data_IF_275928486662
#
_entry.id   IF_275928486662
#
_cell.length_a   1.000
_cell.length_b   1.000
_cell.length_c   1.000
_cell.angle_alpha   90.00
_cell.angle_beta   90.00
_cell.angle_gamma   90.00
#
_symmetry.space_group_name_H-M   'P 1'
#
loop_
_entity.id
_entity.type
_entity.pdbx_description
1 polymer ?
#
# COMPACT_ATOMS: atom_id res chain seq x y z
N UNK A 1 -12.59 15.63 54.48
CA UNK A 1 -10.90 16.60 54.43
C UNK A 1 -10.76 18.14 53.99
N UNK A 2 -10.40 18.69 55.22
CA UNK A 2 -10.69 20.54 54.55
C UNK A 2 -9.48 20.73 53.61
N UNK A 3 -10.11 21.24 52.70
CA UNK A 3 -9.42 21.52 51.26
C UNK A 3 -8.11 22.83 51.87
N UNK A 4 -8.29 23.59 53.13
CA UNK A 4 -7.16 24.69 53.40
C UNK A 4 -6.09 23.86 53.69
N UNK A 5 -5.80 22.23 54.13
CA UNK A 5 -4.82 21.39 54.86
C UNK A 5 -3.77 20.91 53.31
N UNK A 6 -4.14 20.74 52.43
CA UNK A 6 -3.29 20.90 50.96
C UNK A 6 -2.60 21.39 50.71
N UNK A 7 -3.21 23.08 50.65
CA UNK A 7 -2.76 24.05 50.01
C UNK A 7 -1.48 24.49 51.02
N UNK A 8 -0.77 24.40 52.31
CA UNK A 8 0.01 24.48 53.25
C UNK A 8 1.43 23.45 52.82
N UNK A 9 1.32 22.37 52.75
CA UNK A 9 2.50 21.62 52.40
C UNK A 9 2.80 21.57 51.17
N UNK A 10 2.66 22.27 49.95
CA UNK A 10 2.68 22.59 48.51
C UNK A 10 4.26 24.05 48.66
N UNK A 11 4.66 24.29 49.83
CA UNK A 11 5.36 25.57 50.06
C UNK A 11 6.89 25.45 50.55
N UNK A 12 7.00 24.36 50.68
CA UNK A 12 8.63 24.36 51.09
C UNK A 12 9.07 22.78 50.04
N UNK A 13 9.51 22.44 49.44
CA UNK A 13 10.23 21.98 48.05
C UNK A 13 11.04 23.20 47.53
N UNK A 14 12.24 23.24 47.61
CA UNK A 14 13.29 23.91 46.98
C UNK A 14 13.38 23.38 45.74
N UNK A 15 13.09 24.62 44.70
CA UNK A 15 12.99 24.41 42.97
C UNK A 15 15.06 24.20 42.89
N UNK A 16 15.04 23.15 42.91
CA UNK A 16 16.17 22.93 41.88
C UNK A 16 15.62 22.49 40.61
N UNK A 17 16.04 23.59 39.31
CA UNK A 17 16.05 23.28 38.41
C UNK A 17 16.73 22.84 37.37
N UNK A 18 16.56 21.45 37.78
CA UNK A 18 17.33 20.86 36.70
C UNK A 18 16.94 20.83 35.37
N UNK A 19 17.84 21.98 34.48
CA UNK A 19 18.16 22.14 33.66
C UNK A 19 19.07 20.78 32.88
N UNK A 20 17.73 19.43 32.78
CA UNK A 20 18.50 18.46 32.08
C UNK A 20 18.99 18.80 30.97
N UNK A 21 20.39 18.67 30.23
CA UNK A 21 21.35 19.14 28.95
C UNK A 21 20.18 18.19 27.73
N UNK A 22 19.26 19.06 27.07
CA UNK A 22 18.77 18.40 26.09
C UNK A 22 19.71 18.31 25.21
N UNK A 23 20.37 16.64 25.27
CA UNK A 23 21.11 16.24 24.20
C UNK A 23 20.36 15.94 23.01
N UNK A 24 20.19 17.21 22.20
CA UNK A 24 19.75 16.67 20.51
C UNK A 24 20.58 15.93 20.22
N UNK A 25 20.42 14.45 20.12
CA UNK A 25 20.82 13.88 19.40
C UNK A 25 20.04 14.07 17.82
N UNK A 26 21.15 14.90 17.06
CA UNK A 26 20.89 15.11 15.51
C UNK A 26 21.33 13.72 15.09
N UNK A 27 20.01 12.58 15.04
CA UNK A 27 20.11 11.57 14.33
C UNK A 27 20.71 11.84 12.95
N UNK A 28 21.78 11.12 13.19
CA UNK A 28 23.03 11.27 11.75
C UNK A 28 21.59 11.03 10.38
N UNK A 29 21.60 11.76 9.83
CA UNK A 29 20.96 11.09 8.38
C UNK A 29 21.79 9.90 7.85
N UNK A 30 21.15 9.03 7.98
CA UNK A 30 22.00 8.00 7.68
C UNK A 30 21.56 8.00 5.65
N UNK A 31 23.29 7.83 5.16
CA UNK A 31 23.23 8.43 3.56
C UNK A 31 22.12 7.62 2.94
N UNK A 32 21.26 8.15 1.90
CA UNK A 32 20.34 7.73 1.38
C UNK A 32 21.57 6.72 -0.01
N UNK A 33 21.09 5.29 0.31
CA UNK A 33 21.99 4.73 -1.08
C UNK A 33 21.49 5.28 -2.24
N UNK A 34 22.45 4.81 -3.25
CA UNK A 34 22.11 5.03 -4.94
C UNK A 34 20.69 5.18 -5.00
N UNK A 35 20.30 5.74 -5.75
CA UNK A 35 18.75 5.44 -6.69
C UNK A 35 18.76 3.83 -7.15
N UNK A 36 17.48 3.28 -7.33
CA UNK A 36 17.86 1.80 -8.14
C UNK A 36 17.79 1.93 -9.37
N UNK A 37 18.55 1.08 -10.40
CA UNK A 37 18.62 1.27 -11.71
C UNK A 37 17.57 1.35 -12.43
N UNK A 38 17.11 2.40 -13.22
CA UNK A 38 15.69 2.31 -13.89
C UNK A 38 15.54 1.18 -14.51
N UNK A 39 16.18 0.05 -15.21
CA UNK A 39 16.10 -0.54 -16.05
C UNK A 39 15.41 -1.83 -14.53
N UNK A 40 16.14 -2.52 -13.81
CA UNK A 40 15.82 -3.47 -12.46
C UNK A 40 14.71 -3.04 -12.57
N UNK A 41 14.06 -1.63 -11.78
CA UNK A 41 12.58 -1.39 -11.60
C UNK A 41 11.97 -2.00 -12.68
N UNK A 42 11.80 -1.39 -14.23
CA UNK A 42 11.66 -1.87 -14.93
C UNK A 42 10.81 -3.13 -15.66
N UNK A 43 12.25 -4.14 -15.09
CA UNK A 43 12.45 -5.47 -14.56
C UNK A 43 11.42 -6.09 -13.96
N UNK A 44 11.58 -5.50 -12.79
CA UNK A 44 10.82 -6.18 -11.64
C UNK A 44 9.14 -5.91 -11.55
N UNK A 45 8.88 -4.38 -11.98
CA UNK A 45 7.09 -4.26 -12.36
C UNK A 45 6.81 -5.41 -13.48
N UNK A 46 7.32 -5.36 -14.76
CA UNK A 46 7.38 -6.42 -15.54
C UNK A 46 7.17 -7.94 -15.03
N UNK A 47 8.33 -8.41 -13.91
CA UNK A 47 7.94 -9.43 -13.73
C UNK A 47 7.08 -10.16 -12.84
N UNK A 48 6.31 -8.94 -12.17
CA UNK A 48 4.94 -8.99 -11.28
C UNK A 48 3.73 -9.42 -11.86
N UNK A 49 3.56 -9.45 -13.44
CA UNK A 49 2.94 -9.91 -13.91
C UNK A 49 2.66 -11.41 -13.88
N UNK A 50 3.86 -12.18 -14.31
CA UNK A 50 3.86 -13.44 -14.37
C UNK A 50 5.00 -14.27 -14.37
N UNK A 51 6.08 -13.78 -13.43
CA UNK A 51 7.12 -14.51 -13.34
C UNK A 51 7.73 -14.33 -12.23
N UNK A 52 7.12 -15.28 -11.26
CA UNK A 52 7.63 -15.27 -9.55
C UNK A 52 8.92 -15.66 -9.45
N UNK A 53 9.78 -15.98 -10.23
CA UNK A 53 11.41 -17.09 -10.07
C UNK A 53 11.84 -15.29 -10.61
N UNK A 54 11.61 -14.79 -11.16
CA UNK A 54 12.53 -13.43 -11.71
C UNK A 54 11.88 -12.37 -10.34
N UNK A 55 10.77 -12.60 -9.99
CA UNK A 55 10.41 -11.70 -8.88
C UNK A 55 11.44 -11.66 -7.66
N UNK A 56 11.49 -12.84 -7.28
CA UNK A 56 12.23 -13.54 -5.87
C UNK A 56 13.64 -13.32 -6.58
N UNK A 57 14.40 -13.55 -7.45
CA UNK A 57 16.05 -13.22 -8.35
C UNK A 57 16.11 -11.68 -7.89
N UNK A 58 15.44 -10.81 -8.29
CA UNK A 58 15.72 -9.59 -8.36
C UNK A 58 15.73 -8.71 -6.70
N UNK A 59 14.79 -9.70 -5.81
CA UNK A 59 14.34 -9.28 -4.85
C UNK A 59 15.28 -9.55 -3.98
N UNK A 60 16.05 -10.52 -4.07
CA UNK A 60 17.25 -10.86 -3.40
C UNK A 60 18.30 -10.20 -3.49
N UNK A 61 18.88 -9.70 -4.92
CA UNK A 61 19.69 -8.55 -5.05
C UNK A 61 19.53 -7.00 -5.14
N UNK A 62 18.39 -7.36 -5.40
CA UNK A 62 17.76 -5.49 -4.91
C UNK A 62 16.27 -5.12 -3.67
N UNK A 63 16.67 -5.74 -2.50
CA UNK A 63 15.22 -5.83 -1.76
C UNK A 63 14.82 -5.04 -1.76
N UNK A 64 15.05 -3.40 -1.74
CA UNK A 64 14.32 -2.56 -2.12
C UNK A 64 13.10 -2.28 -2.95
N UNK A 65 13.16 -3.23 -4.32
CA UNK A 65 12.64 -2.93 -5.40
C UNK A 65 11.14 -3.30 -5.02
N UNK A 66 10.65 -4.04 -3.73
CA UNK A 66 9.74 -4.46 -3.50
C UNK A 66 8.82 -3.38 -3.60
N UNK A 67 9.60 -2.06 -3.26
CA UNK A 67 8.15 -0.85 -3.04
C UNK A 67 8.73 0.15 -4.20
N UNK A 68 9.56 -0.30 -5.15
CA UNK A 68 9.53 0.71 -6.62
C UNK A 68 8.07 0.53 -7.71
N UNK A 69 8.15 1.53 -7.94
CA UNK A 69 7.00 1.98 -8.47
C UNK A 69 7.52 2.37 -10.47
N UNK A 70 7.27 0.97 -11.30
CA UNK A 70 7.20 2.37 -12.86
C UNK A 70 6.59 3.35 -13.45
N UNK A 71 6.70 3.80 -14.48
CA UNK A 71 5.73 4.56 -15.26
C UNK A 71 6.05 4.29 -16.89
N UNK A 72 4.40 3.81 -17.01
CA UNK A 72 5.09 2.93 -18.61
C UNK A 72 4.38 4.33 -19.24
N UNK A 73 4.66 5.03 -18.98
CA UNK A 73 4.24 6.46 -19.89
C UNK A 73 2.65 7.44 -19.57
N UNK A 74 3.28 8.81 -19.58
CA UNK A 74 2.06 9.24 -19.50
C UNK A 74 1.40 9.77 -18.25
N UNK A 75 2.58 9.23 -16.95
CA UNK A 75 1.82 8.95 -15.63
C UNK A 75 1.33 7.48 -15.12
N UNK A 76 1.27 6.55 -16.22
CA UNK A 76 0.75 5.26 -16.14
C UNK A 76 1.58 4.22 -14.90
N UNK A 77 1.21 4.75 -13.54
CA UNK A 77 2.11 4.42 -12.98
C UNK A 77 1.86 3.35 -11.91
N UNK A 78 2.71 1.77 -11.79
CA UNK A 78 2.83 0.81 -11.31
C UNK A 78 3.58 -0.05 -10.82
N UNK A 79 3.06 -0.93 -9.70
CA UNK A 79 4.23 -1.42 -8.65
C UNK A 79 3.69 -3.25 -9.12
N UNK A 80 5.03 -3.67 -8.68
CA UNK A 80 5.27 -4.91 -9.42
C UNK A 80 3.95 -6.06 -8.65
N UNK A 81 3.19 -5.71 -7.48
CA UNK A 81 2.16 -6.24 -7.26
C UNK A 81 0.70 -6.19 -7.89
N UNK A 82 0.74 -4.46 -8.38
CA UNK A 82 -0.35 -3.89 -8.84
C UNK A 82 -0.53 -4.84 -10.96
N UNK A 83 0.48 -5.29 -10.97
CA UNK A 83 1.08 -6.15 -12.13
C UNK A 83 -0.03 -7.70 -11.70
N UNK A 84 0.93 -7.72 -10.94
CA UNK A 84 -0.18 -8.95 -10.52
C UNK A 84 -1.83 -8.74 -10.11
N UNK A 85 -2.13 -7.73 -9.92
CA UNK A 85 -3.62 -7.56 -9.33
C UNK A 85 -4.48 -7.73 -10.92
N UNK A 86 -4.13 -7.13 -11.87
CA UNK A 86 -4.63 -6.90 -12.86
C UNK A 86 -4.60 -7.71 -13.80
N UNK A 87 -3.51 -8.85 -13.99
CA UNK A 87 -3.65 -10.26 -14.96
C UNK A 87 -3.93 -11.44 -13.57
N UNK A 88 -4.69 -11.08 -12.76
CA UNK A 88 -4.79 -12.07 -11.39
C UNK A 88 -4.03 -13.05 -11.13
N UNK A 89 -2.98 -13.15 -11.19
CA UNK A 89 -1.60 -13.88 -10.77
C UNK A 89 -1.28 -13.54 -9.14
N UNK A 90 -2.32 -14.56 -8.49
CA UNK A 90 -2.22 -14.64 -6.53
C UNK A 90 -1.63 -15.04 -6.35
N UNK A 91 -0.55 -15.75 -7.12
CA UNK A 91 0.49 -16.59 -6.15
C UNK A 91 1.66 -15.48 -6.19
N UNK A 92 2.06 -14.44 -7.15
CA UNK A 92 2.84 -13.47 -6.89
C UNK A 92 2.11 -12.22 -6.35
N UNK A 93 0.87 -12.03 -6.30
CA UNK A 93 0.12 -11.00 -5.07
C UNK A 93 0.47 -11.58 -3.87
N UNK A 94 0.05 -12.65 -3.33
CA UNK A 94 0.50 -13.47 -2.13
C UNK A 94 2.31 -13.48 -1.40
N UNK A 95 2.68 -13.47 -2.66
CA UNK A 95 4.19 -13.53 -2.36
C UNK A 95 4.29 -12.45 -1.96
N UNK A 96 4.15 -11.03 -2.95
CA UNK A 96 4.76 -9.99 -2.52
C UNK A 96 3.90 -9.27 -1.35
N UNK A 97 2.93 -9.29 -1.13
CA UNK A 97 2.09 -9.29 0.29
C UNK A 97 3.03 -9.66 1.41
N UNK A 98 3.23 -10.97 1.21
CA UNK A 98 3.78 -11.80 2.86
C UNK A 98 5.03 -11.13 2.71
N UNK A 99 5.96 -10.66 2.35
CA UNK A 99 7.00 -9.64 2.81
C UNK A 99 6.80 -8.74 2.60
N UNK A 100 5.87 -8.13 2.39
CA UNK A 100 5.42 -6.79 3.47
C UNK A 100 4.87 -5.44 2.04
N UNK A 101 4.95 -5.99 0.88
CA UNK A 101 4.90 -4.90 -0.22
C UNK A 101 2.86 -4.19 -0.17
N UNK A 102 3.18 -2.69 -0.06
CA UNK A 102 1.85 -2.00 -0.05
C UNK A 102 1.02 -2.62 -0.97
N UNK A 103 -0.49 -3.28 -0.24
CA UNK A 103 -1.76 -3.41 -1.08
C UNK A 103 -1.93 -2.12 -1.22
N UNK A 104 -2.99 -2.25 -2.29
CA UNK A 104 -4.01 -0.88 -2.30
C UNK A 104 -5.69 -1.37 -2.82
N UNK A 105 -6.52 -0.71 -3.31
CA UNK A 105 -7.97 -1.44 -2.75
C UNK A 105 -8.51 -2.19 -4.22
N UNK A 106 -7.54 -2.20 -5.37
CA UNK A 106 -7.17 -2.89 -6.69
C UNK A 106 -7.12 -4.67 -6.57
N UNK A 107 -5.75 -4.40 -5.80
CA UNK A 107 -5.60 -6.05 -5.66
C UNK A 107 -6.23 -6.35 -4.47
N UNK A 108 -6.58 -5.97 -3.68
CA UNK A 108 -7.49 -6.11 -2.36
C UNK A 108 -8.94 -7.27 -3.20
N UNK A 109 -9.02 -6.17 -4.34
CA UNK A 109 -10.80 -7.13 -5.27
C UNK A 109 -10.60 -7.72 -5.84
N UNK A 110 -9.21 -8.18 -6.43
CA UNK A 110 -8.54 -9.11 -7.21
C UNK A 110 -8.30 -10.50 -6.01
N UNK A 111 -8.11 -10.30 -5.15
CA UNK A 111 -7.64 -10.85 -3.97
C UNK A 111 -9.08 -11.74 -3.59
N UNK A 112 -10.41 -11.20 -4.23
CA UNK A 112 -11.79 -11.50 -3.04
C UNK A 112 -12.02 -10.82 -1.67
N UNK A 113 -11.31 -9.75 -1.25
CA UNK A 113 -11.13 -9.21 0.45
C UNK A 113 -12.76 -8.63 0.31
N UNK A 114 -13.74 -8.80 0.12
CA UNK A 114 -15.06 -8.20 -0.02
C UNK A 114 -15.27 -7.47 1.07
N UNK A 115 -14.77 -7.57 2.89
CA UNK A 115 -15.38 -7.09 3.51
C UNK A 115 -14.53 -5.84 3.56
N UNK A 116 -13.17 -6.02 3.24
CA UNK A 116 -12.36 -4.58 3.00
C UNK A 116 -13.35 -3.85 1.99
N UNK A 117 -12.90 -4.27 1.01
CA UNK A 117 -13.28 -3.47 -0.63
C UNK A 117 -14.76 -2.93 0.26
N UNK A 118 -15.98 -3.53 0.26
CA UNK A 118 -17.00 -3.02 0.94
C UNK A 118 -16.90 -1.94 2.16
N UNK A 119 -16.19 -2.50 2.97
CA UNK A 119 -16.03 -1.26 4.00
C UNK A 119 -15.24 0.22 3.57
N UNK A 120 -14.22 0.01 2.88
CA UNK A 120 -13.44 0.75 2.00
C UNK A 120 -14.51 1.88 1.03
N UNK A 121 -15.33 1.56 0.65
CA UNK A 121 -16.01 2.20 -0.52
C UNK A 121 -17.20 2.89 -0.02
N UNK A 122 -17.80 2.09 1.10
CA UNK A 122 -18.93 2.60 1.85
C UNK A 122 -18.28 3.77 2.44
N UNK A 123 -16.88 3.66 3.13
CA UNK A 123 -16.36 5.38 3.46
C UNK A 123 -15.91 6.12 2.44
N UNK A 124 -15.81 5.78 1.60
CA UNK A 124 -15.28 6.71 0.20
C UNK A 124 -15.54 6.21 -1.04
N UNK A 125 -16.97 6.79 -1.37
CA UNK A 125 -17.40 6.22 -2.39
C UNK A 125 -17.44 6.54 -3.99
N UNK A 126 -16.47 7.80 -3.99
CA UNK A 126 -15.85 8.10 -4.34
C UNK A 126 -14.82 7.10 -6.16
N UNK A 127 -14.29 6.44 -4.97
CA UNK A 127 -12.96 5.39 -4.69
C UNK A 127 -14.24 4.07 -5.63
N UNK A 128 -15.45 4.04 -6.03
CA UNK A 128 -16.06 2.92 -6.85
C UNK A 128 -15.58 3.36 -8.18
N UNK A 129 -15.48 4.60 -8.88
CA UNK A 129 -14.78 4.73 -10.23
C UNK A 129 -13.23 4.76 -10.22
N UNK A 130 -13.21 5.02 -9.66
CA UNK A 130 -11.06 5.13 -9.66
C UNK A 130 -10.26 4.20 -10.66
N UNK A 131 -9.54 4.53 -11.20
CA UNK A 131 -8.59 4.15 -11.85
C UNK A 131 -7.53 3.26 -11.57
N UNK A 132 -7.25 2.34 -12.00
CA UNK A 132 -6.25 1.42 -11.40
C UNK A 132 -4.89 2.10 -12.63
N UNK A 133 -3.42 1.08 -12.53
CA UNK A 133 -2.49 1.19 -13.61
C UNK A 133 -3.49 0.73 -15.09
N UNK A 134 -2.79 0.93 -16.17
CA UNK A 134 -3.61 1.11 -17.29
C UNK A 134 -4.99 1.76 -17.44
N UNK A 135 -5.52 2.36 -16.43
CA UNK A 135 -7.08 2.77 -16.62
C UNK A 135 -7.95 1.16 -16.07
N UNK A 136 -7.76 -0.19 -15.77
CA UNK A 136 -8.41 -1.16 -15.32
C UNK A 136 -9.08 -0.30 -13.95
N UNK A 137 -10.39 -0.70 -14.46
CA UNK A 137 -11.16 -0.20 -13.05
C UNK A 137 -11.11 -1.68 -11.82
N UNK A 138 -12.37 -1.36 -10.87
CA UNK A 138 -12.71 -2.31 -9.89
C UNK A 138 -12.92 -3.47 -10.55
N UNK A 139 -13.94 -3.37 -11.21
CA UNK A 139 -14.37 -4.26 -12.24
C UNK A 139 -13.78 -5.57 -12.67
N UNK A 140 -12.67 -4.97 -13.94
CA UNK A 140 -11.55 -5.84 -14.21
C UNK A 140 -10.91 -6.46 -13.26
N UNK A 141 -10.18 -5.92 -12.23
CA UNK A 141 -9.77 -6.97 -10.64
C UNK A 141 -10.88 -7.70 -10.50
N UNK A 142 -11.97 -7.37 -10.30
CA UNK A 142 -12.73 -8.78 -9.78
C UNK A 142 -12.79 -10.10 -10.88
N UNK A 143 -13.38 -9.45 -11.81
CA UNK A 143 -12.96 -10.58 -12.70
C UNK A 143 -11.99 -11.55 -13.18
N UNK A 144 -10.74 -10.76 -12.56
CA UNK A 144 -9.30 -11.57 -12.99
C UNK A 144 -9.41 -12.18 -11.24
N UNK A 145 -10.16 -11.96 -10.48
CA UNK A 145 -9.78 -12.54 -9.22
C UNK A 145 -10.66 -14.45 -9.13
N UNK A 146 -11.75 -13.95 -10.61
CA UNK A 146 -12.34 -15.46 -10.35
C UNK A 146 -13.29 -15.38 -9.47
N UNK A 147 -13.60 -16.87 -8.88
CA UNK A 147 -14.74 -17.45 -7.93
C UNK A 147 -14.10 -16.97 -6.44
N UNK A 148 -13.07 -16.02 -6.63
CA UNK A 148 -12.14 -15.67 -5.06
C UNK A 148 -13.16 -14.29 -5.22
N UNK A 149 -13.15 -13.71 -6.21
CA UNK A 149 -13.93 -12.20 -6.22
C UNK A 149 -15.50 -12.56 -6.52
N UNK A 150 -16.06 -13.12 -6.66
CA UNK A 150 -17.05 -13.33 -6.72
C UNK A 150 -18.21 -12.77 -6.24
N UNK A 151 -18.39 -12.66 -5.66
CA UNK A 151 -19.11 -11.54 -4.15
C UNK A 151 -18.79 -10.23 -4.66
N UNK A 152 -17.57 -9.79 -4.94
CA UNK A 152 -17.16 -8.74 -5.50
C UNK A 152 -17.29 -7.86 -6.52
N UNK A 153 -17.89 -9.07 -7.62
CA UNK A 153 -18.19 -8.97 -8.85
C UNK A 153 -19.13 -8.30 -9.05
N UNK A 154 -20.14 -9.10 -8.40
CA UNK A 154 -21.84 -9.35 -8.28
C UNK A 154 -22.00 -7.65 -7.67
N UNK A 155 -21.18 -7.41 -6.80
CA UNK A 155 -21.26 -6.41 -5.29
C UNK A 155 -21.29 -4.94 -6.79
N UNK A 156 -20.17 -5.00 -7.65
CA UNK A 156 -19.60 -3.63 -8.46
C UNK A 156 -20.41 -3.95 -9.62
N UNK A 157 -21.28 -4.86 -9.91
CA UNK A 157 -22.09 -4.57 -11.39
C UNK A 157 -23.83 -4.02 -10.59
N UNK A 158 -23.92 -4.44 -9.20
CA UNK A 158 -25.18 -3.78 -8.70
C UNK A 158 -24.88 -2.40 -8.09
N UNK A 159 -23.75 -1.79 -8.33
CA UNK A 159 -23.46 -0.21 -7.92
C UNK A 159 -23.36 0.43 -9.40
N UNK A 160 -23.54 -0.47 -10.34
CA UNK A 160 -23.81 0.07 -12.05
C UNK A 160 -22.38 0.08 -12.58
N UNK A 161 -21.23 -0.39 -12.16
CA UNK A 161 -20.10 -0.51 -12.94
C UNK A 161 -20.54 -1.30 -13.94
N UNK A 162 -19.96 -0.77 -15.42
CA UNK A 162 -19.94 -1.74 -16.77
C UNK A 162 -18.62 -2.01 -17.14
N UNK A 163 -17.91 -0.72 -17.22
CA UNK A 163 -16.35 -1.25 -17.70
C UNK A 163 -15.37 -1.83 -16.74
N UNK A 164 -14.49 -2.45 -17.64
CA UNK A 164 -13.13 -2.88 -17.28
C UNK A 164 -12.63 -2.16 -17.41
N UNK A 165 -12.06 -1.10 -18.38
CA UNK A 165 -11.21 -0.15 -18.61
C UNK A 165 -11.39 1.02 -18.88
N UNK A 166 -11.20 2.03 -18.80
CA UNK A 166 -11.12 3.31 -18.78
C UNK A 166 -9.83 4.66 -19.64
N UNK A 167 -10.02 5.28 -20.00
CA UNK A 167 -8.63 6.47 -20.19
C UNK A 167 -8.27 6.62 -19.18
N UNK A 168 -6.91 6.50 -19.05
CA UNK A 168 -6.22 7.50 -17.97
C UNK A 168 -6.29 9.17 -17.59
#
# INVERSE_FOLDING_TARGET
>A
MNRKYFLHKAAMGASGIFIAPHVLFAQAKTPKGDPLPPEKVREFVGAGHNNLEKVKSLLAEFPTLLYATWDWGGGDFETALEGAGHVGTKEIANYLIGIGARTNLFVLTMLGKTQIVKAYLDSYPQYLTAKGPHGFTLLHHAQRGGDDAKELLDYLESKGLKETKVAL
#
